data_IF_237299858701
#
_entry.id   IF_237299858701
#
_cell.length_a   1.000
_cell.length_b   1.000
_cell.length_c   1.000
_cell.angle_alpha   90.00
_cell.angle_beta   90.00
_cell.angle_gamma   90.00
#
_symmetry.space_group_name_H-M   'P 1'
#
loop_
_entity.id
_entity.type
_entity.pdbx_description
1 polymer ?
#
# COMPACT_ATOMS: atom_id res chain seq x y z
N UNK A 1 11.21 -10.27 10.97
CA UNK A 1 11.91 -10.57 9.69
C UNK A 1 11.99 -12.19 9.44
N UNK A 2 13.57 -12.80 10.27
CA UNK A 2 13.90 -13.95 10.33
C UNK A 2 12.82 -15.42 10.16
N UNK A 3 11.83 -14.49 11.33
CA UNK A 3 10.50 -15.44 11.20
C UNK A 3 9.63 -15.85 9.66
N UNK A 4 9.97 -14.80 8.93
CA UNK A 4 9.01 -14.50 7.49
C UNK A 4 9.85 -15.48 6.85
N UNK A 5 11.42 -15.18 6.79
CA UNK A 5 11.91 -15.98 5.56
C UNK A 5 11.87 -17.48 5.98
N UNK A 6 12.44 -17.97 7.27
CA UNK A 6 12.16 -19.25 8.06
C UNK A 6 10.95 -19.73 7.70
N UNK A 7 9.74 -19.35 7.79
CA UNK A 7 8.65 -19.24 7.63
C UNK A 7 8.33 -19.79 5.27
N UNK A 8 9.15 -19.07 4.76
CA UNK A 8 8.90 -19.02 3.67
C UNK A 8 9.92 -20.13 3.17
N UNK A 9 11.08 -20.35 3.57
CA UNK A 9 12.03 -21.97 3.70
C UNK A 9 11.49 -22.53 3.90
N UNK A 10 10.49 -23.14 5.17
CA UNK A 10 10.17 -24.20 5.20
C UNK A 10 8.52 -24.60 4.49
N UNK A 11 8.16 -23.65 3.62
CA UNK A 11 7.18 -23.65 2.86
C UNK A 11 7.47 -24.29 1.71
N UNK A 12 8.51 -23.77 1.35
CA UNK A 12 9.29 -24.35 0.07
C UNK A 12 9.84 -25.38 0.31
N UNK A 13 10.26 -26.00 1.19
CA UNK A 13 10.79 -27.55 1.92
C UNK A 13 9.85 -28.54 1.38
N UNK A 14 8.52 -28.11 2.33
CA UNK A 14 7.39 -28.99 2.28
C UNK A 14 7.00 -29.28 0.83
N UNK A 15 6.67 -28.51 0.21
CA UNK A 15 5.86 -28.05 -1.39
C UNK A 15 7.32 -29.32 -2.37
N UNK A 16 8.37 -28.86 -2.26
CA UNK A 16 9.45 -29.79 -3.04
C UNK A 16 8.85 -31.45 -2.59
N UNK A 17 9.01 -31.20 -1.04
CA UNK A 17 8.64 -32.66 -0.50
C UNK A 17 7.51 -33.75 -0.90
N UNK A 18 6.38 -32.57 -1.13
CA UNK A 18 5.11 -32.87 -1.33
C UNK A 18 4.98 -33.68 -2.68
N UNK A 19 5.96 -32.69 -3.77
CA UNK A 19 6.49 -32.73 -5.32
C UNK A 19 6.98 -34.25 -5.42
N UNK A 20 8.05 -34.52 -4.65
CA UNK A 20 8.41 -36.03 -4.80
C UNK A 20 7.77 -37.20 -4.30
N UNK A 21 7.26 -36.76 -3.40
CA UNK A 21 6.03 -37.92 -2.80
C UNK A 21 5.09 -37.88 -4.54
N UNK A 22 4.86 -37.15 -4.98
CA UNK A 22 3.87 -37.32 -6.33
C UNK A 22 4.37 -38.54 -7.34
N UNK A 23 5.66 -37.56 -7.59
CA UNK A 23 6.77 -38.66 -7.88
C UNK A 23 6.80 -40.35 -8.03
N UNK A 24 7.18 -40.72 -6.87
CA UNK A 24 7.58 -41.93 -5.85
C UNK A 24 6.24 -42.59 -6.08
N UNK A 25 5.14 -41.74 -5.57
CA UNK A 25 3.61 -42.22 -5.48
C UNK A 25 3.46 -43.03 -7.02
N UNK A 26 3.99 -42.47 -8.07
CA UNK A 26 3.64 -42.48 -9.78
C UNK A 26 4.55 -43.27 -10.05
N UNK A 27 5.40 -43.52 -9.80
CA UNK A 27 6.52 -44.73 -10.37
C UNK A 27 6.23 -46.25 -9.25
N UNK A 28 5.83 -45.99 -8.15
CA UNK A 28 5.04 -46.98 -7.31
C UNK A 28 4.06 -47.32 -7.98
N UNK A 29 3.07 -46.88 -8.74
CA UNK A 29 1.74 -47.12 -8.88
C UNK A 29 2.27 -47.58 -10.83
N UNK A 30 3.31 -47.76 -11.71
CA UNK A 30 3.18 -47.53 -13.34
C UNK A 30 2.48 -46.31 -13.92
N UNK A 31 2.67 -45.27 -12.86
CA UNK A 31 1.61 -43.92 -13.54
C UNK A 31 0.21 -44.49 -13.63
N UNK A 32 -0.40 -45.58 -12.90
CA UNK A 32 -1.63 -45.89 -13.24
C UNK A 32 -2.48 -44.60 -12.04
N UNK A 33 -3.22 -44.32 -12.19
CA UNK A 33 -4.05 -43.36 -11.20
C UNK A 33 -4.56 -44.44 -10.18
N UNK A 34 -4.31 -43.96 -8.44
CA UNK A 34 -4.11 -44.94 -7.62
C UNK A 34 -4.86 -44.12 -6.29
N UNK A 35 -5.42 -44.22 -5.68
CA UNK A 35 -5.82 -43.83 -4.25
C UNK A 35 -4.52 -42.96 -3.57
N UNK A 36 -3.03 -43.99 -3.61
CA UNK A 36 -1.94 -43.33 -2.83
C UNK A 36 -1.56 -41.98 -4.04
N UNK A 37 -2.04 -42.17 -5.13
CA UNK A 37 -1.26 -40.83 -6.23
C UNK A 37 -1.93 -39.98 -6.06
N UNK A 38 -4.06 -39.76 -5.75
CA UNK A 38 -4.97 -39.22 -5.88
C UNK A 38 -4.27 -38.43 -4.10
N UNK A 39 -4.04 -39.18 -3.19
CA UNK A 39 -3.75 -38.40 -1.88
C UNK A 39 -2.87 -37.65 -1.87
N UNK A 40 -1.39 -38.30 -2.22
CA UNK A 40 -0.30 -37.41 -2.85
C UNK A 40 -0.16 -36.24 -3.83
N UNK A 41 -1.27 -36.27 -4.63
CA UNK A 41 -1.91 -35.01 -5.71
C UNK A 41 -2.43 -34.15 -4.54
N UNK A 42 -3.28 -34.15 -3.76
CA UNK A 42 -4.37 -33.29 -3.06
C UNK A 42 -3.55 -32.95 -1.73
N UNK A 43 -2.47 -33.71 -1.33
CA UNK A 43 -0.95 -33.36 -0.44
C UNK A 43 -0.53 -31.74 -0.96
N UNK A 44 0.16 -32.36 -2.28
CA UNK A 44 0.72 -31.62 -3.46
C UNK A 44 0.24 -29.90 -3.59
N UNK A 45 -1.32 -30.02 -3.99
CA UNK A 45 -1.49 -28.70 -3.94
C UNK A 45 -2.34 -28.44 -2.43
N UNK A 46 -2.26 -28.79 -1.47
CA UNK A 46 -2.38 -28.06 0.08
C UNK A 46 -0.81 -27.66 0.57
N UNK A 47 0.40 -28.36 -0.03
CA UNK A 47 1.53 -27.86 0.09
C UNK A 47 1.76 -26.65 -0.95
N UNK A 48 1.65 -26.40 -2.11
CA UNK A 48 1.51 -25.51 -2.90
C UNK A 48 0.60 -23.94 -2.61
N UNK A 49 -0.48 -24.53 -1.73
CA UNK A 49 -1.44 -23.14 -1.28
C UNK A 49 -0.53 -22.16 -0.17
N UNK A 50 -0.25 -22.72 0.30
CA UNK A 50 0.61 -22.14 1.99
C UNK A 50 2.06 -21.84 1.51
N UNK A 51 2.67 -22.67 0.38
CA UNK A 51 3.92 -21.97 -0.22
C UNK A 51 3.52 -20.46 -1.08
N UNK A 52 2.69 -20.67 -1.89
CA UNK A 52 1.90 -19.51 -2.49
C UNK A 52 1.75 -18.27 -1.53
N UNK A 53 0.94 -18.15 -0.25
CA UNK A 53 0.66 -17.82 1.05
C UNK A 53 2.01 -17.08 1.44
N UNK A 54 3.13 -17.57 1.82
CA UNK A 54 4.47 -17.59 2.29
C UNK A 54 4.95 -16.54 1.21
N UNK A 55 4.50 -16.87 0.13
CA UNK A 55 5.57 -15.78 -1.31
C UNK A 55 4.39 -14.66 -0.77
N UNK A 56 2.75 -14.50 -0.78
CA UNK A 56 2.37 -13.19 -1.24
C UNK A 56 3.14 -12.34 0.39
N UNK A 57 3.39 -13.06 1.57
CA UNK A 57 3.71 -12.45 2.76
C UNK A 57 5.02 -12.20 2.62
N UNK A 58 5.85 -12.58 2.60
CA UNK A 58 7.29 -12.19 1.83
C UNK A 58 7.50 -11.07 0.90
N UNK A 59 6.45 -11.12 0.71
CA UNK A 59 6.15 -9.77 -0.76
C UNK A 59 5.97 -8.75 0.13
N UNK A 60 4.64 -8.72 0.21
CA UNK A 60 4.27 -7.72 1.69
C UNK A 60 5.42 -7.14 2.58
N UNK A 61 6.39 -8.20 3.22
CA UNK A 61 7.45 -7.63 4.05
C UNK A 61 8.00 -6.88 3.20
N UNK A 62 8.53 -6.95 1.80
CA UNK A 62 9.74 -6.40 1.02
C UNK A 62 9.06 -5.15 0.55
N UNK A 63 7.89 -4.98 0.57
CA UNK A 63 7.08 -3.80 0.27
C UNK A 63 7.13 -2.50 1.24
N UNK A 64 7.05 -3.52 2.64
CA UNK A 64 6.71 -2.69 3.90
C UNK A 64 8.20 -2.05 3.98
N UNK A 65 9.56 -2.52 3.96
CA UNK A 65 10.56 -2.58 4.02
C UNK A 65 11.02 -0.97 3.29
N UNK A 66 10.91 -1.45 1.92
CA UNK A 66 10.47 0.06 1.13
C UNK A 66 9.92 0.64 1.23
N UNK A 67 9.04 0.51 1.67
CA UNK A 67 8.26 2.15 2.05
C UNK A 67 8.94 2.74 3.33
N UNK A 68 9.32 1.47 4.49
CA UNK A 68 10.07 2.27 5.35
C UNK A 68 11.61 3.03 4.92
N UNK A 69 12.14 2.42 4.30
CA UNK A 69 13.21 3.52 3.42
C UNK A 69 13.07 4.47 2.70
N UNK A 70 12.06 4.30 1.60
CA UNK A 70 11.27 5.83 1.28
C UNK A 70 11.16 7.11 2.43
N UNK A 71 10.49 6.77 3.19
CA UNK A 71 9.38 7.62 4.16
C UNK A 71 11.21 7.97 4.78
N UNK A 72 12.17 7.41 5.47
CA UNK A 72 12.94 7.63 6.47
C UNK A 72 14.04 8.30 5.93
N UNK A 73 14.12 8.63 4.26
CA UNK A 73 15.22 9.37 3.32
C UNK A 73 14.28 10.38 3.17
N UNK A 74 12.81 10.89 3.35
CA UNK A 74 12.49 11.97 3.02
C UNK A 74 12.38 13.10 4.42
N UNK A 75 12.67 13.24 5.48
CA UNK A 75 12.67 13.58 6.73
C UNK A 75 14.15 14.12 6.59
N UNK A 76 15.20 13.52 5.69
CA UNK A 76 16.84 14.32 6.33
C UNK A 76 16.83 15.71 5.46
N UNK A 77 15.95 15.92 4.33
CA UNK A 77 16.21 17.32 3.64
C UNK A 77 15.44 18.64 4.42
N UNK A 78 14.74 18.31 5.34
CA UNK A 78 13.80 19.03 5.93
C UNK A 78 14.47 19.95 7.02
N UNK A 79 15.28 18.99 7.25
CA UNK A 79 16.27 19.09 9.08
C UNK A 79 17.51 19.23 8.58
N UNK A 80 17.93 20.25 8.27
CA UNK A 80 19.28 20.65 8.19
C UNK A 80 20.17 20.69 9.50
N UNK A 81 21.40 19.10 9.58
CA UNK A 81 22.31 19.04 10.14
C UNK A 81 22.95 20.37 10.23
N UNK A 82 22.72 21.15 11.74
CA UNK A 82 23.61 22.17 12.03
C UNK A 82 24.48 21.52 13.13
N UNK A 83 25.45 20.75 12.36
CA UNK A 83 26.61 20.12 12.84
C UNK A 83 27.60 21.51 12.27
N UNK A 84 27.78 22.42 13.35
CA UNK A 84 28.80 23.65 12.79
C UNK A 84 29.15 24.69 14.02
N UNK A 85 29.81 24.71 15.06
CA UNK A 85 30.61 25.33 15.85
C UNK A 85 29.62 26.49 17.28
N UNK A 86 30.38 25.90 18.24
CA UNK A 86 30.35 26.85 19.52
C UNK A 86 30.96 28.40 19.30
N UNK A 87 30.02 29.48 19.19
CA UNK A 87 30.35 30.68 19.26
C UNK A 87 29.81 31.62 17.95
N UNK A 88 29.24 31.91 17.91
CA UNK A 88 28.76 33.18 17.28
C UNK A 88 27.35 33.96 17.78
N UNK A 89 27.13 34.58 18.51
CA UNK A 89 25.70 35.68 18.77
C UNK A 89 25.71 36.96 17.83
N UNK A 90 24.75 36.64 17.72
CA UNK A 90 23.89 37.85 16.63
C UNK A 90 23.82 37.77 15.24
N UNK A 91 22.67 37.96 14.88
CA UNK A 91 21.51 39.30 14.40
C UNK A 91 20.43 38.45 13.63
N UNK A 92 19.56 39.40 14.09
CA UNK A 92 18.45 39.52 13.16
C UNK A 92 17.50 38.27 12.57
N UNK A 93 16.26 37.64 13.54
CA UNK A 93 15.47 36.60 13.27
C UNK A 93 15.13 36.87 12.03
N UNK A 94 15.15 35.96 10.75
CA UNK A 94 13.31 35.73 10.37
C UNK A 94 13.87 34.02 10.63
N UNK A 95 12.22 33.75 11.14
CA UNK A 95 11.90 32.42 11.41
C UNK A 95 12.46 31.62 10.10
N UNK A 96 12.75 30.50 9.85
CA UNK A 96 12.94 29.37 8.67
C UNK A 96 11.15 29.19 8.40
N UNK A 97 11.16 29.73 7.05
CA UNK A 97 10.36 29.23 5.89
C UNK A 97 9.95 27.94 6.31
N UNK A 98 8.78 28.02 7.05
CA UNK A 98 8.44 26.21 7.04
C UNK A 98 8.14 25.93 5.67
N UNK A 99 8.27 24.53 5.32
CA UNK A 99 7.16 24.14 3.92
C UNK A 99 6.38 24.15 4.23
N UNK A 100 5.81 24.05 5.14
CA UNK A 100 4.02 23.93 5.47
C UNK A 100 3.90 25.62 4.87
N UNK A 101 4.55 26.39 5.51
CA UNK A 101 3.95 27.83 4.91
C UNK A 101 4.03 27.97 3.06
N UNK A 102 4.85 27.70 2.91
CA UNK A 102 5.21 27.26 1.09
C UNK A 102 4.10 26.52 0.93
N UNK A 103 3.77 25.51 1.20
CA UNK A 103 2.77 24.37 0.74
C UNK A 103 1.05 24.97 1.14
N UNK A 104 0.70 25.65 2.02
CA UNK A 104 -0.11 26.42 2.34
C UNK A 104 -0.88 27.58 1.31
N UNK A 105 0.86 28.59 1.02
CA UNK A 105 0.39 29.68 -0.07
C UNK A 105 0.18 28.92 -1.09
N UNK A 106 1.13 27.63 -1.86
CA UNK A 106 0.86 26.63 -2.94
C UNK A 106 -0.11 26.73 -3.03
N UNK A 107 -1.38 26.25 -2.21
CA UNK A 107 -2.39 25.41 -2.45
C UNK A 107 -3.57 26.78 -2.29
N UNK A 108 -3.63 27.70 -1.49
CA UNK A 108 -3.94 28.89 -1.74
C UNK A 108 -4.23 29.82 -3.12
N UNK A 109 -2.84 29.89 -3.38
CA UNK A 109 -2.42 30.30 -4.95
C UNK A 109 -2.93 29.32 -6.09
N UNK A 110 -3.05 27.99 -5.39
CA UNK A 110 -4.04 27.19 -6.88
C UNK A 110 -5.22 27.32 -6.98
N UNK A 111 -5.70 27.88 -5.49
CA UNK A 111 -7.33 28.03 -5.38
C UNK A 111 -7.64 28.84 -5.75
N UNK A 112 -6.82 29.89 -5.81
CA UNK A 112 -7.30 31.80 -6.64
C UNK A 112 -7.03 31.37 -8.05
N UNK A 113 -6.34 30.79 -8.56
CA UNK A 113 -6.22 30.50 -10.34
C UNK A 113 -7.43 30.04 -10.40
N UNK A 114 -8.16 28.67 -9.87
CA UNK A 114 -8.95 27.97 -10.08
C UNK A 114 -10.27 28.98 -9.74
N UNK A 115 -10.26 29.97 -8.99
CA UNK A 115 -11.50 31.06 -8.83
C UNK A 115 -11.41 32.55 -10.39
N UNK A 116 -10.10 32.91 -10.63
CA UNK A 116 -10.19 33.49 -11.58
C UNK A 116 -10.65 32.57 -13.04
N UNK A 117 -10.04 31.11 -12.77
CA UNK A 117 -10.33 30.56 -14.40
C UNK A 117 -12.08 30.62 -14.49
N UNK A 118 -12.76 30.32 -12.79
CA UNK A 118 -13.84 29.90 -13.01
C UNK A 118 -14.72 31.59 -13.59
N UNK A 119 -14.18 33.00 -12.79
CA UNK A 119 -14.49 34.11 -12.63
C UNK A 119 -15.00 34.51 -13.76
N UNK A 120 -14.45 34.16 -15.50
CA UNK A 120 -14.64 34.59 -16.91
C UNK A 120 -16.43 34.57 -17.03
N UNK A 121 -16.81 34.35 -16.38
CA UNK A 121 -18.27 34.74 -16.65
C UNK A 121 -19.19 35.33 -15.47
N UNK A 122 -19.73 36.66 -16.31
CA UNK A 122 -21.05 37.14 -15.44
C UNK A 122 -21.69 37.40 -14.38
N UNK A 123 -21.66 38.12 -13.67
CA UNK A 123 -23.04 38.51 -12.72
C UNK A 123 -23.88 38.16 -11.45
N UNK A 124 -23.77 38.54 -10.26
CA UNK A 124 -24.83 38.71 -9.72
C UNK A 124 -24.64 37.58 -8.23
N UNK A 125 -24.71 38.38 -6.86
CA UNK A 125 -24.80 38.01 -5.81
C UNK A 125 -26.72 38.31 -5.37
N UNK A 126 -26.86 37.35 -4.44
CA UNK A 126 -26.00 37.52 -3.15
C UNK A 126 -26.85 36.47 -2.28
N UNK A 127 -25.80 35.67 -0.51
CA UNK A 127 -26.77 35.33 0.14
C UNK A 127 -26.39 34.16 0.86
N UNK A 128 -25.74 33.38 1.70
CA UNK A 128 -25.74 32.29 2.17
C UNK A 128 -27.31 32.24 3.26
N UNK A 129 -27.90 30.87 3.05
CA UNK A 129 -28.67 30.22 4.65
C UNK A 129 -28.33 29.11 4.11
N UNK A 130 -27.80 27.86 4.78
CA UNK A 130 -27.90 27.48 6.21
C UNK A 130 -28.64 25.98 5.76
N UNK A 131 -28.42 24.89 6.15
CA UNK A 131 -28.48 23.95 6.70
C UNK A 131 -29.02 22.58 6.08
N UNK A 132 -28.24 21.74 6.43
CA UNK A 132 -28.91 20.29 6.96
C UNK A 132 -29.42 19.46 6.09
N UNK A 133 -28.54 17.64 5.70
CA UNK A 133 -29.34 16.72 5.52
C UNK A 133 -29.92 16.10 7.05
N UNK A 134 -30.61 15.02 6.78
CA UNK A 134 -30.65 13.91 6.24
C UNK A 134 -31.78 13.29 5.73
N UNK A 135 -30.79 11.20 5.27
CA UNK A 135 -32.22 10.46 5.64
C UNK A 135 -33.08 10.22 3.93
N UNK A 136 -33.23 9.43 3.30
CA UNK A 136 -32.77 8.10 3.14
C UNK A 136 -34.34 7.57 2.41
N UNK A 137 -33.75 5.90 1.18
CA UNK A 137 -34.16 4.99 0.71
C UNK A 137 -35.73 5.42 -0.34
N UNK A 138 -35.15 5.46 -1.59
CA UNK A 138 -35.93 3.74 -1.77
C UNK A 138 -35.77 3.46 -3.55
N UNK A 139 -35.21 2.31 -3.56
CA UNK A 139 -35.30 1.63 -5.05
C UNK A 139 -36.81 1.19 -5.23
N UNK A 140 -37.02 1.43 -6.86
CA UNK A 140 -38.18 0.61 -7.38
C UNK A 140 -38.45 1.35 -8.70
N UNK A 141 -38.71 0.58 -9.77
CA UNK A 141 -38.72 -0.82 -10.26
C UNK A 141 -39.28 -0.64 -11.41
N UNK A 142 -38.46 -1.96 -12.72
CA UNK A 142 -38.84 -2.19 -13.76
C UNK A 142 -39.50 -1.76 -14.50
N UNK A 143 -40.40 -1.21 -15.94
CA UNK A 143 -40.86 -2.25 -16.51
C UNK A 143 -40.99 -1.73 -18.07
N UNK A 144 -40.59 -2.23 -19.26
CA UNK A 144 -40.59 -1.65 -20.49
C UNK A 144 -41.95 -2.30 -21.48
N UNK A 145 -42.33 -1.05 -21.79
CA UNK A 145 -43.11 -1.15 -23.36
C UNK A 145 -43.77 0.28 -23.89
#
# INVERSE_FOLDING_TARGET
MDNIVDALNNAYQEFVAAAASVLEAKESSGAQKTAATDAALENFKQRWELFRVACDQAEEFVESVKQRIGSECLVDEATGSVAGKPGQAVTAGLPPISAVRLEQMSKAVRWLVIELQHGSGTAGGPSHSHVSAPFDARFSEDAAQ
#
